data_IF_982811599031
#
_entry.id   IF_982811599031
#
_cell.length_a   1.000
_cell.length_b   1.000
_cell.length_c   1.000
_cell.angle_alpha   90.00
_cell.angle_beta   90.00
_cell.angle_gamma   90.00
#
_symmetry.space_group_name_H-M   'P 1'
#
loop_
_entity.id
_entity.type
_entity.pdbx_description
1 polymer ?
#
# COMPACT_ATOMS: atom_id res chain seq x y z
N UNK A 1 1.21 20.60 0.65
CA UNK A 1 2.17 19.40 0.62
C UNK A 1 0.99 18.86 2.22
N UNK A 2 0.46 17.49 1.56
CA UNK A 2 -1.07 17.22 2.21
C UNK A 2 -0.86 16.98 3.45
N UNK A 3 -1.51 17.27 4.67
CA UNK A 3 -1.61 16.85 6.01
C UNK A 3 -1.87 15.42 6.43
N UNK A 4 -2.22 14.30 5.91
CA UNK A 4 -2.90 13.59 5.74
C UNK A 4 -2.57 12.04 7.02
N UNK A 5 -0.98 11.91 6.60
CA UNK A 5 -1.21 10.41 7.23
C UNK A 5 -1.03 10.20 8.54
N UNK A 6 0.01 11.29 9.17
CA UNK A 6 0.44 11.81 10.98
C UNK A 6 -0.81 11.90 11.14
N UNK A 7 -2.29 12.45 10.09
CA UNK A 7 -3.28 12.46 11.21
C UNK A 7 -4.08 11.23 11.59
N UNK A 8 -3.70 10.05 10.13
CA UNK A 8 -4.34 9.13 10.49
C UNK A 8 -3.82 8.45 11.69
N UNK A 9 -2.02 8.77 11.89
CA UNK A 9 -1.60 7.67 13.21
C UNK A 9 -1.64 8.42 14.15
N UNK A 10 -2.21 9.15 14.18
CA UNK A 10 -2.85 10.16 15.35
C UNK A 10 -4.14 9.20 15.28
N UNK A 11 -4.91 9.58 14.86
CA UNK A 11 -6.21 8.76 14.87
C UNK A 11 -5.94 7.52 15.52
N UNK A 12 -5.09 6.48 15.15
CA UNK A 12 -4.73 5.26 15.45
C UNK A 12 -4.39 4.80 16.25
N UNK A 13 -3.91 6.02 16.98
CA UNK A 13 -3.14 5.75 18.21
C UNK A 13 -3.10 6.19 19.60
N UNK A 14 -4.05 7.09 19.23
CA UNK A 14 -4.20 8.46 20.23
C UNK A 14 -3.13 9.56 20.82
N UNK A 15 -2.19 9.34 19.93
CA UNK A 15 -1.32 10.23 20.44
C UNK A 15 -0.48 10.51 19.12
N UNK A 16 0.62 11.78 19.54
CA UNK A 16 1.29 12.84 18.62
C UNK A 16 1.94 11.33 17.67
N UNK A 17 1.76 11.03 16.58
CA UNK A 17 2.44 10.14 15.84
C UNK A 17 2.57 11.02 13.80
N UNK A 18 3.88 10.38 13.63
CA UNK A 18 4.49 10.89 12.70
C UNK A 18 3.89 9.79 11.14
N UNK A 19 4.54 10.08 10.43
CA UNK A 19 4.60 9.35 9.06
C UNK A 19 4.50 7.71 8.97
N UNK A 20 5.57 7.08 10.10
CA UNK A 20 6.11 5.91 10.02
C UNK A 20 5.19 5.04 11.34
N UNK A 21 4.61 5.99 12.04
CA UNK A 21 3.82 5.55 13.27
C UNK A 21 2.65 5.35 12.57
N UNK A 22 1.87 5.61 11.58
CA UNK A 22 0.99 5.36 11.11
C UNK A 22 1.13 4.40 10.56
N UNK A 23 1.92 4.10 9.22
CA UNK A 23 2.28 2.73 8.79
C UNK A 23 2.51 2.01 9.74
N UNK A 24 3.46 1.97 10.49
CA UNK A 24 3.46 0.68 11.67
C UNK A 24 2.11 0.52 12.46
N UNK A 25 0.97 1.51 12.88
CA UNK A 25 -0.11 1.32 13.30
C UNK A 25 -1.11 0.63 12.46
N UNK A 26 -0.69 0.61 11.03
CA UNK A 26 -1.74 -0.10 9.68
C UNK A 26 -1.05 -1.58 9.86
N UNK A 27 0.23 -1.96 10.02
CA UNK A 27 0.83 -3.39 9.87
C UNK A 27 0.20 -3.89 11.33
N UNK A 28 0.58 -3.47 12.36
CA UNK A 28 -0.02 -4.03 13.97
C UNK A 28 -1.22 -4.67 13.34
N UNK A 29 -2.07 -3.68 13.19
CA UNK A 29 -3.36 -3.75 12.92
C UNK A 29 -3.95 -5.03 12.00
N UNK A 30 -3.19 -5.65 11.05
CA UNK A 30 -3.00 -6.16 9.67
C UNK A 30 -2.85 -7.69 10.59
N UNK A 31 -1.69 -7.56 11.59
CA UNK A 31 -1.53 -8.45 12.26
C UNK A 31 -2.19 -9.05 13.24
N UNK A 32 -3.05 -8.12 13.80
CA UNK A 32 -3.51 -8.35 15.32
C UNK A 32 -5.15 -9.37 14.48
N UNK A 33 -5.47 -8.54 13.34
CA UNK A 33 -6.72 -9.29 12.44
C UNK A 33 -6.60 -10.25 11.89
N UNK A 34 -5.35 -11.09 11.39
CA UNK A 34 -5.06 -12.03 11.02
C UNK A 34 -5.33 -12.36 9.18
N UNK A 35 -4.81 -11.07 8.85
CA UNK A 35 -5.17 -10.76 7.21
C UNK A 35 -3.48 -10.52 6.76
N UNK A 36 -2.33 -10.68 6.88
CA UNK A 36 -1.05 -11.00 7.28
C UNK A 36 -0.54 -11.40 5.64
N UNK A 37 -2.03 -11.90 4.85
CA UNK A 37 -1.29 -12.12 3.54
C UNK A 37 -0.49 -11.74 2.73
N UNK A 38 0.56 -12.33 1.72
CA UNK A 38 1.35 -11.68 1.03
C UNK A 38 0.47 -12.35 -0.33
N UNK A 39 1.09 -11.62 -1.77
CA UNK A 39 0.50 -11.79 -2.80
C UNK A 39 0.84 -13.38 -2.53
N UNK A 40 1.86 -13.70 -2.68
CA UNK A 40 2.26 -15.30 -3.17
C UNK A 40 1.37 -16.21 -2.24
N UNK A 41 1.42 -15.90 -1.33
CA UNK A 41 0.29 -16.75 -0.01
C UNK A 41 -1.18 -17.30 -0.66
N UNK A 42 -1.47 -16.68 -1.71
CA UNK A 42 -2.59 -16.27 -2.84
C UNK A 42 -2.52 -16.85 -4.35
N UNK A 43 -1.31 -17.22 -4.50
CA UNK A 43 -0.94 -17.63 -5.50
C UNK A 43 0.04 -16.75 -6.73
N UNK A 44 0.09 -15.46 -6.53
CA UNK A 44 0.58 -14.73 -7.22
C UNK A 44 1.99 -14.73 -7.38
N UNK A 45 2.56 -15.01 -8.67
CA UNK A 45 3.67 -15.07 -9.35
C UNK A 45 4.02 -13.71 -9.88
N UNK A 46 5.99 -13.90 -10.53
CA UNK A 46 6.49 -12.23 -11.01
C UNK A 46 5.96 -12.23 -12.55
N UNK A 47 5.20 -13.43 -12.40
CA UNK A 47 5.02 -13.29 -13.89
C UNK A 47 3.54 -12.48 -14.54
N UNK A 48 2.76 -12.53 -13.37
CA UNK A 48 1.34 -11.46 -13.28
C UNK A 48 2.12 -9.77 -13.30
N UNK A 49 3.27 -9.35 -12.71
CA UNK A 49 3.10 -8.28 -12.26
C UNK A 49 3.38 -6.95 -13.25
N UNK A 50 3.74 -7.90 -14.36
CA UNK A 50 3.53 -6.62 -15.73
C UNK A 50 2.09 -6.31 -16.41
N UNK A 51 1.90 -7.40 -16.57
CA UNK A 51 0.28 -7.27 -16.48
C UNK A 51 -0.72 -6.62 -16.08
N UNK A 52 -0.94 -7.12 -14.57
CA UNK A 52 -1.03 -6.21 -13.08
C UNK A 52 -1.20 -4.84 -12.88
N UNK A 53 0.33 -4.10 -13.67
CA UNK A 53 0.76 -3.25 -13.25
C UNK A 53 0.33 -2.09 -14.91
N UNK A 54 0.01 -2.75 -15.60
CA UNK A 54 -0.71 -2.37 -16.62
C UNK A 54 -1.98 -1.86 -16.13
N UNK A 55 -2.80 -2.96 -16.08
CA UNK A 55 -4.29 -2.33 -15.45
C UNK A 55 -4.52 -1.72 -14.86
N UNK A 56 -3.59 -1.32 -13.32
CA UNK A 56 -3.42 -0.76 -12.35
C UNK A 56 -3.79 0.68 -12.96
N UNK A 57 -2.38 0.61 -14.01
CA UNK A 57 -1.86 2.34 -14.93
C UNK A 57 -3.83 2.98 -15.48
N UNK A 58 -4.56 1.94 -16.30
CA UNK A 58 -5.48 2.15 -17.01
C UNK A 58 -6.76 2.55 -15.81
N UNK A 59 -6.82 1.97 -14.63
CA UNK A 59 -7.67 1.69 -13.08
C UNK A 59 -7.86 3.39 -13.40
N UNK A 60 -9.23 3.69 -13.24
CA UNK A 60 -9.82 4.94 -13.16
C UNK A 60 -9.18 5.89 -11.69
N UNK A 61 -9.16 4.54 -11.17
CA UNK A 61 -8.79 4.90 -9.21
C UNK A 61 -7.41 5.48 -9.03
N UNK A 62 -6.59 5.40 -10.06
CA UNK A 62 -5.12 5.74 -9.67
C UNK A 62 -5.33 7.34 -10.50
N UNK A 63 -5.45 7.71 -11.16
CA UNK A 63 -6.10 9.24 -10.86
C UNK A 63 -5.76 10.00 -9.53
N UNK A 64 -6.56 9.65 -8.65
CA UNK A 64 -7.06 10.41 -8.04
C UNK A 64 -5.86 10.43 -6.55
N UNK A 65 -4.88 8.93 -6.73
CA UNK A 65 -3.55 8.91 -6.28
C UNK A 65 -2.89 10.33 -5.91
N UNK A 66 -2.43 10.79 -5.08
CA UNK A 66 -1.84 12.29 -4.68
C UNK A 66 -0.50 12.26 -5.40
N UNK A 67 0.11 11.05 -5.60
CA UNK A 67 1.35 10.69 -5.80
C UNK A 67 1.05 9.83 -7.52
N UNK A 68 2.00 10.89 -9.02
CA UNK A 68 1.89 9.86 -9.97
C UNK A 68 3.04 8.65 -9.70
N UNK A 69 2.39 7.30 -10.06
CA UNK A 69 2.92 6.32 -10.51
C UNK A 69 3.56 5.99 -11.94
N UNK A 70 4.21 5.72 -12.17
CA UNK A 70 4.85 4.59 -13.42
C UNK A 70 4.63 3.55 -13.11
N UNK A 71 4.79 2.69 -14.50
CA UNK A 71 4.54 1.61 -14.71
C UNK A 71 5.31 0.71 -13.82
N UNK A 72 7.25 0.56 -13.66
CA UNK A 72 7.87 0.34 -12.94
C UNK A 72 8.07 0.53 -11.58
N UNK A 73 7.21 1.81 -11.28
CA UNK A 73 6.96 1.77 -9.75
C UNK A 73 6.03 1.03 -9.06
N UNK A 74 4.54 0.61 -9.79
CA UNK A 74 3.63 -0.54 -9.63
C UNK A 74 3.92 -1.26 -9.84
N UNK A 75 5.07 -2.03 -10.44
CA UNK A 75 5.93 -3.67 -10.75
C UNK A 75 6.46 -3.76 -9.43
N UNK A 76 7.40 -2.67 -8.58
CA UNK A 76 7.77 -2.37 -7.48
C UNK A 76 6.83 -3.04 -6.18
N UNK A 77 6.17 -2.20 -6.35
CA UNK A 77 4.39 -2.15 -4.95
C UNK A 77 4.24 -3.81 -5.15
N UNK A 78 4.11 -4.25 -6.17
CA UNK A 78 3.76 -5.97 -6.14
C UNK A 78 5.01 -6.66 -6.12
N UNK A 79 5.95 -6.46 -6.32
CA UNK A 79 7.32 -7.43 -5.93
C UNK A 79 7.90 -6.73 -4.18
N UNK A 80 7.18 -5.46 -3.67
CA UNK A 80 7.40 -5.65 -2.25
C UNK A 80 6.36 -6.21 -1.21
N UNK A 81 4.91 -6.54 -2.25
CA UNK A 81 4.09 -7.00 -1.47
C UNK A 81 4.21 -8.42 -1.50
N UNK A 82 5.01 -9.22 -2.46
CA UNK A 82 5.08 -10.70 -2.41
C UNK A 82 5.22 -11.68 -1.71
#
# INVERSE_FOLDING_TARGET
>A
MSRTVSQIGRALRTKKSDDRDAINAVSELIAEVGIGKRLGDVGATSAHYGAWAQAAQEDICLRSNPRTASLEQIVGLYAAAQ
#
